data_IF_255018592861
#
_entry.id   IF_255018592861
#
_cell.length_a   1.000
_cell.length_b   1.000
_cell.length_c   1.000
_cell.angle_alpha   90.00
_cell.angle_beta   90.00
_cell.angle_gamma   90.00
#
_symmetry.space_group_name_H-M   'P 1'
#
loop_
_entity.id
_entity.type
_entity.pdbx_description
1 polymer ?
#
# COMPACT_ATOMS: atom_id res chain seq x y z
N UNK A 1 22.45 -4.04 -6.12
CA UNK A 1 21.82 -3.83 -4.92
C UNK A 1 20.40 -4.45 -4.65
N UNK A 2 19.90 -5.66 -4.12
CA UNK A 2 18.60 -6.08 -3.89
C UNK A 2 17.94 -5.17 -3.17
N UNK A 3 16.75 -4.04 -3.69
CA UNK A 3 16.51 -3.55 -3.12
C UNK A 3 15.70 -4.27 -1.97
N UNK A 4 15.23 -4.27 -0.65
CA UNK A 4 14.74 -5.29 0.21
C UNK A 4 13.04 -4.46 0.21
N UNK A 5 12.26 -5.59 -0.28
CA UNK A 5 10.53 -5.37 -0.51
C UNK A 5 9.89 -4.45 0.98
N UNK A 6 10.69 -4.75 1.79
CA UNK A 6 10.17 -4.26 3.14
C UNK A 6 10.40 -2.37 3.08
N UNK A 7 11.07 -1.84 2.15
CA UNK A 7 11.34 -0.66 2.20
C UNK A 7 10.38 0.07 1.51
N UNK A 8 10.03 -0.55 0.19
CA UNK A 8 9.07 -0.09 -1.04
C UNK A 8 7.75 0.78 0.13
N UNK A 9 7.24 0.36 0.99
CA UNK A 9 5.82 0.79 1.83
C UNK A 9 6.68 1.72 2.38
N UNK A 10 7.52 2.24 2.74
CA UNK A 10 8.48 3.37 3.69
C UNK A 10 8.43 4.39 2.20
N UNK A 11 8.76 3.83 1.29
CA UNK A 11 9.17 4.67 0.23
C UNK A 11 7.63 5.68 -0.14
N UNK A 12 6.76 5.16 0.11
CA UNK A 12 5.21 5.68 -0.41
C UNK A 12 4.75 6.69 0.76
N UNK A 13 5.55 7.37 1.56
CA UNK A 13 5.48 7.90 2.46
C UNK A 13 4.50 8.54 3.15
N UNK A 14 3.56 7.24 3.35
CA UNK A 14 2.18 7.46 4.40
C UNK A 14 2.53 7.55 5.49
N UNK A 15 1.44 7.88 6.21
CA UNK A 15 1.62 8.06 7.57
C UNK A 15 1.72 6.82 8.43
N UNK A 16 2.39 7.19 9.88
CA UNK A 16 2.05 6.39 10.69
C UNK A 16 1.20 5.19 10.78
N UNK A 17 0.19 5.73 11.19
CA UNK A 17 -1.04 4.99 11.12
C UNK A 17 -1.90 4.10 10.03
N UNK A 18 -1.02 4.42 8.77
CA UNK A 18 -1.62 3.87 7.40
C UNK A 18 -0.73 2.79 7.72
N UNK A 19 1.13 3.35 7.57
CA UNK A 19 1.92 2.23 7.74
C UNK A 19 1.60 0.96 8.57
N UNK A 20 0.80 1.08 10.08
CA UNK A 20 0.94 0.04 10.90
C UNK A 20 -0.52 -0.58 10.69
N UNK A 21 -1.51 -0.19 10.34
CA UNK A 21 -2.85 -0.57 9.59
C UNK A 21 -2.13 -1.59 8.63
N UNK A 22 -1.46 -1.60 7.29
CA UNK A 22 -1.28 -2.31 6.44
C UNK A 22 -0.16 -3.25 7.21
N UNK A 23 0.48 -3.16 8.43
CA UNK A 23 1.42 -3.82 8.71
C UNK A 23 0.87 -5.16 9.46
N UNK A 24 -0.31 -4.74 10.36
CA UNK A 24 -1.50 -5.15 10.73
C UNK A 24 -2.24 -6.32 10.84
N UNK A 25 -2.72 -5.70 9.08
CA UNK A 25 -2.98 -6.56 7.95
C UNK A 25 -2.07 -7.62 7.19
N UNK A 26 -1.28 -7.99 7.67
CA UNK A 26 -0.12 -8.81 7.24
C UNK A 26 0.53 -7.93 5.46
N UNK A 27 -0.17 -6.70 5.31
CA UNK A 27 -0.02 -6.41 4.13
C UNK A 27 1.75 -5.61 4.29
N UNK A 28 2.75 -6.50 4.17
CA UNK A 28 4.55 -5.99 4.08
C UNK A 28 5.05 -5.15 2.65
N UNK A 29 4.41 -5.49 1.85
CA UNK A 29 5.31 -5.17 0.37
C UNK A 29 3.92 -4.72 -0.79
N UNK A 30 4.42 -4.26 -1.91
CA UNK A 30 3.88 -3.65 -3.17
C UNK A 30 3.51 -4.76 -3.30
N UNK A 31 3.73 -5.58 -3.41
CA UNK A 31 2.71 -7.16 -4.17
C UNK A 31 1.80 -7.11 -3.38
N UNK A 32 1.84 -7.05 -1.64
CA UNK A 32 0.50 -7.98 -0.92
C UNK A 32 -0.58 -6.95 -1.32
N UNK A 33 -0.12 -5.42 -1.21
CA UNK A 33 -0.76 -4.64 -1.54
C UNK A 33 -1.40 -4.76 -3.05
N UNK A 34 -0.69 -5.21 -4.41
CA UNK A 34 -1.26 -5.34 -5.46
C UNK A 34 -2.86 -6.66 -5.94
N UNK A 35 -2.85 -7.14 -4.26
CA UNK A 35 -3.82 -8.42 -4.33
C UNK A 35 -5.13 -7.88 -3.43
N UNK A 36 -5.55 -6.25 -2.79
CA UNK A 36 -6.13 -5.66 -2.41
C UNK A 36 -6.73 -4.85 -3.14
N UNK A 37 -8.60 -4.63 -3.56
CA UNK A 37 -8.75 -3.04 -3.84
C UNK A 37 -8.90 -2.08 -3.45
N UNK A 38 -8.89 -0.56 -4.12
CA UNK A 38 -9.26 0.38 -3.47
C UNK A 38 -10.11 0.47 -2.25
N UNK A 39 -11.54 -0.33 -2.34
CA UNK A 39 -12.39 -0.57 -1.33
C UNK A 39 -12.06 -1.09 -0.52
N UNK A 40 -11.37 -2.67 -0.52
CA UNK A 40 -11.09 -3.16 0.80
C UNK A 40 -10.09 -2.00 1.78
N UNK A 41 -8.87 -1.74 0.90
CA UNK A 41 -8.43 -0.90 1.44
C UNK A 41 -8.96 0.39 2.14
N UNK A 42 -9.79 1.50 1.75
CA UNK A 42 -11.11 2.35 2.05
C UNK A 42 -11.16 1.69 3.41
N UNK A 43 -11.54 0.98 3.37
CA UNK A 43 -12.53 -0.04 4.55
C UNK A 43 -11.57 -0.13 5.57
N UNK A 44 -10.10 -0.18 5.79
CA UNK A 44 -9.16 -0.11 6.73
C UNK A 44 -8.93 0.97 7.80
N UNK A 45 -9.24 0.96 8.94
CA UNK A 45 -9.41 1.95 9.65
C UNK A 45 -8.26 2.09 9.96
N UNK A 46 -7.78 3.28 9.11
CA UNK A 46 -6.45 4.20 9.15
C UNK A 46 -5.89 4.27 7.90
N UNK A 47 -7.03 3.88 7.23
CA UNK A 47 -6.57 4.34 5.10
C UNK A 47 -7.33 5.42 4.93
N UNK A 48 -7.04 6.83 5.00
CA UNK A 48 -8.06 7.29 4.13
C UNK A 48 -7.82 7.75 2.57
N UNK A 49 -7.81 8.20 2.09
CA UNK A 49 -8.42 8.65 0.80
C UNK A 49 -6.40 9.43 0.21
N UNK A 50 -6.32 10.06 0.85
CA UNK A 50 -4.75 10.59 0.88
C UNK A 50 -3.54 9.42 0.85
N UNK A 51 -4.18 8.80 1.71
CA UNK A 51 -3.30 7.43 2.18
C UNK A 51 -3.68 6.30 0.77
N UNK A 52 -4.38 6.19 -0.11
CA UNK A 52 -4.55 5.21 -1.04
C UNK A 52 -4.65 5.92 -2.18
N UNK A 53 -4.26 7.31 -2.73
CA UNK A 53 -3.72 7.76 -3.76
C UNK A 53 -2.06 7.45 -3.32
N UNK A 54 -1.40 8.03 -2.75
CA UNK A 54 -0.21 7.32 -2.39
C UNK A 54 0.10 5.93 -2.61
N UNK A 55 -0.58 4.80 -2.24
CA UNK A 55 -0.80 3.51 -2.61
C UNK A 55 -0.37 3.32 -4.00
N UNK A 56 -1.49 4.19 -4.96
CA UNK A 56 -2.07 4.15 -6.10
C UNK A 56 -0.86 4.40 -6.96
N UNK A 57 0.01 5.45 -6.57
CA UNK A 57 0.59 6.25 -7.30
C UNK A 57 2.16 5.59 -6.61
N UNK A 58 2.24 4.80 -5.68
CA UNK A 58 3.57 3.52 -5.66
C UNK A 58 3.18 2.20 -6.73
N UNK A 59 2.12 1.75 -6.58
CA UNK A 59 2.25 1.01 -7.55
C UNK A 59 2.35 1.30 -8.90
N UNK A 60 1.40 2.37 -9.49
CA UNK A 60 1.67 2.85 -10.99
C UNK A 60 3.71 2.89 -11.47
N UNK A 61 3.91 4.08 -10.24
CA UNK A 61 5.74 3.61 -10.06
C UNK A 61 6.44 2.49 -10.69
N UNK A 62 5.75 1.34 -10.50
CA UNK A 62 6.13 -0.06 -10.70
C UNK A 62 5.33 -0.71 -11.69
N UNK A 63 4.57 -0.03 -12.65
CA UNK A 63 4.01 -0.54 -13.32
C UNK A 63 3.03 -1.66 -12.95
N UNK A 64 2.34 -1.93 -11.82
CA UNK A 64 2.00 -2.60 -10.63
C UNK A 64 -0.04 -1.84 -10.73
N UNK A 65 -0.80 -2.25 -10.54
CA UNK A 65 -1.83 -2.20 -10.67
C UNK A 65 -2.98 -2.64 -9.14
N UNK A 66 -3.48 -1.86 -8.31
CA UNK A 66 -4.66 -2.59 -7.50
C UNK A 66 -5.31 -3.31 -8.14
N UNK A 67 -5.55 -4.65 -7.66
CA UNK A 67 -6.51 -5.46 -8.24
C UNK A 67 -8.15 -4.67 -8.78
N UNK A 68 -8.54 -4.84 -9.97
CA UNK A 68 -9.86 -4.56 -10.11
C UNK A 68 -11.37 -4.95 -9.63
N UNK A 69 -11.15 -4.97 -8.39
CA UNK A 69 -12.67 -5.29 -8.15
C UNK A 69 -14.05 -4.57 -8.80
#
# INVERSE_FOLDING_TARGET
MRKNKRDELRELNLSIRAYNSLRNMGINTLEDLSMYSKKQLYQFKGIGIVSLRKIEKGLDKKNMKMEAV
#
